data_IF_592211317802
#
_entry.id   IF_592211317802
#
_cell.length_a   1.000
_cell.length_b   1.000
_cell.length_c   1.000
_cell.angle_alpha   90.00
_cell.angle_beta   90.00
_cell.angle_gamma   90.00
#
_symmetry.space_group_name_H-M   'P 1'
#
loop_
_entity.id
_entity.type
_entity.pdbx_description
1 polymer ?
#
# COMPACT_ATOMS: atom_id res chain seq x y z
N UNK A 1 -37.86 -0.05 -34.78
CA UNK A 1 -38.18 -1.49 -35.54
C UNK A 1 -37.14 -2.22 -34.79
N UNK A 2 -37.41 -3.37 -33.89
CA UNK A 2 -36.31 -3.91 -33.43
C UNK A 2 -35.32 -4.26 -34.06
N UNK A 3 -34.04 -4.09 -33.78
CA UNK A 3 -32.88 -4.89 -33.35
C UNK A 3 -32.97 -6.20 -32.37
N UNK A 4 -33.19 -7.05 -32.83
CA UNK A 4 -34.01 -8.74 -32.34
C UNK A 4 -32.57 -8.15 -31.02
N UNK A 5 -32.66 -8.84 -29.79
CA UNK A 5 -32.35 -8.96 -28.25
C UNK A 5 -30.70 -9.93 -28.79
N UNK A 6 -30.77 -10.97 -30.06
CA UNK A 6 -29.85 -11.70 -30.88
C UNK A 6 -28.36 -10.00 -31.72
N UNK A 7 -28.96 -9.73 -31.94
CA UNK A 7 -28.53 -8.52 -33.27
C UNK A 7 -27.71 -7.30 -32.56
N UNK A 8 -28.38 -7.21 -31.26
CA UNK A 8 -27.95 -6.54 -30.26
C UNK A 8 -26.92 -7.03 -29.58
N UNK A 9 -27.15 -8.23 -29.02
CA UNK A 9 -25.68 -8.95 -28.65
C UNK A 9 -24.75 -9.18 -29.14
N UNK A 10 -25.27 -9.41 -30.57
CA UNK A 10 -24.07 -9.74 -31.93
C UNK A 10 -23.14 -7.75 -31.90
N UNK A 11 -23.86 -6.81 -31.87
CA UNK A 11 -23.17 -5.78 -31.24
C UNK A 11 -22.01 -5.42 -30.28
N UNK A 12 -23.04 -6.06 -29.12
CA UNK A 12 -22.42 -6.15 -28.16
C UNK A 12 -21.39 -7.29 -27.95
N UNK A 13 -21.33 -8.26 -29.12
CA UNK A 13 -20.33 -9.14 -29.49
C UNK A 13 -18.79 -8.61 -30.32
N UNK A 14 -19.16 -8.01 -30.95
CA UNK A 14 -18.37 -6.97 -31.70
C UNK A 14 -17.84 -6.13 -31.34
N UNK A 15 -18.50 -5.11 -30.58
CA UNK A 15 -17.82 -4.73 -29.09
C UNK A 15 -16.88 -5.27 -28.73
N UNK A 16 -17.29 -6.39 -27.99
CA UNK A 16 -16.84 -7.13 -26.79
C UNK A 16 -15.57 -7.94 -27.77
N UNK A 17 -15.83 -7.76 -29.15
CA UNK A 17 -14.42 -8.75 -29.29
C UNK A 17 -13.07 -7.37 -30.46
N UNK A 18 -13.81 -6.37 -29.97
CA UNK A 18 -12.57 -5.15 -30.67
C UNK A 18 -12.25 -4.67 -28.75
N UNK A 19 -13.18 -4.68 -28.23
CA UNK A 19 -12.92 -4.22 -26.91
C UNK A 19 -12.27 -5.22 -26.29
N UNK A 20 -12.68 -7.19 -26.05
CA UNK A 20 -11.27 -7.88 -26.04
C UNK A 20 -10.04 -7.34 -26.18
N UNK A 21 -9.18 -6.98 -26.97
CA UNK A 21 -8.03 -6.80 -27.24
C UNK A 21 -7.66 -5.74 -25.99
N UNK A 22 -7.65 -4.66 -25.27
CA UNK A 22 -7.74 -4.14 -24.78
C UNK A 22 -8.61 -4.33 -23.16
N UNK A 23 -9.64 -5.18 -22.95
CA UNK A 23 -10.34 -5.45 -21.92
C UNK A 23 -9.79 -6.90 -21.32
N UNK A 24 -8.36 -7.57 -22.58
CA UNK A 24 -7.99 -8.47 -22.18
C UNK A 24 -6.55 -7.70 -21.59
N UNK A 25 -5.97 -7.03 -22.54
CA UNK A 25 -4.98 -6.21 -21.84
C UNK A 25 -4.88 -5.52 -20.79
N UNK A 26 -5.66 -4.87 -20.44
CA UNK A 26 -6.30 -3.94 -19.12
C UNK A 26 -7.26 -5.06 -18.24
N UNK A 27 -8.06 -5.80 -18.64
CA UNK A 27 -8.92 -6.43 -17.33
C UNK A 27 -9.03 -8.03 -17.45
N UNK A 28 -7.94 -8.54 -18.23
CA UNK A 28 -8.20 -9.94 -17.84
C UNK A 28 -7.38 -11.07 -16.54
N UNK A 29 -7.66 -10.31 -15.36
CA UNK A 29 -7.63 -10.84 -14.01
C UNK A 29 -8.39 -12.26 -14.08
N UNK A 30 -7.52 -13.16 -14.15
CA UNK A 30 -8.04 -14.22 -14.09
C UNK A 30 -9.34 -14.81 -13.19
N UNK A 31 -10.13 -15.54 -13.20
CA UNK A 31 -11.57 -15.50 -12.86
C UNK A 31 -12.14 -16.89 -12.57
N UNK A 32 -12.50 -17.24 -11.11
CA UNK A 32 -13.22 -17.76 -10.38
C UNK A 32 -14.70 -17.91 -11.33
N UNK A 33 -15.74 -18.43 -11.00
CA UNK A 33 -17.43 -19.29 -11.47
C UNK A 33 -18.04 -17.71 -11.79
N UNK A 34 -17.57 -16.50 -11.05
CA UNK A 34 -17.97 -15.04 -10.77
C UNK A 34 -18.16 -14.08 -12.29
N UNK A 35 -17.45 -14.81 -13.68
CA UNK A 35 -17.17 -13.92 -15.01
C UNK A 35 -18.74 -13.90 -15.52
N UNK A 36 -18.98 -15.34 -15.57
CA UNK A 36 -19.95 -15.38 -15.98
C UNK A 36 -21.10 -15.04 -15.22
N UNK A 37 -20.99 -14.70 -13.87
CA UNK A 37 -22.12 -13.85 -13.17
C UNK A 37 -21.54 -12.25 -13.54
N UNK A 38 -20.81 -11.67 -13.76
CA UNK A 38 -20.11 -10.31 -13.83
C UNK A 38 -20.44 -9.80 -14.97
N UNK A 39 -20.20 -10.48 -16.53
CA UNK A 39 -21.10 -10.20 -17.57
C UNK A 39 -22.33 -10.56 -17.35
N UNK A 40 -23.26 -11.44 -16.91
CA UNK A 40 -24.38 -11.15 -16.41
C UNK A 40 -24.75 -9.79 -15.62
N UNK A 41 -23.92 -9.83 -14.91
CA UNK A 41 -24.42 -8.91 -13.97
C UNK A 41 -24.49 -7.19 -14.31
N UNK A 42 -23.32 -6.94 -15.28
CA UNK A 42 -23.15 -5.93 -16.08
C UNK A 42 -24.40 -5.85 -17.43
N UNK A 43 -24.50 -7.04 -17.58
CA UNK A 43 -25.25 -7.10 -18.58
C UNK A 43 -27.07 -6.94 -18.51
N UNK A 44 -27.30 -7.66 -17.30
CA UNK A 44 -28.26 -7.21 -16.40
C UNK A 44 -28.75 -5.96 -15.67
N UNK A 45 -27.51 -5.48 -14.75
CA UNK A 45 -27.90 -4.88 -14.15
C UNK A 45 -27.97 -3.25 -15.20
N UNK A 46 -27.70 -3.14 -16.72
CA UNK A 46 -27.63 -2.33 -17.48
C UNK A 46 -28.80 -2.43 -18.99
N UNK A 47 -28.90 -3.59 -19.01
CA UNK A 47 -30.32 -4.06 -19.84
C UNK A 47 -31.68 -4.57 -19.46
N UNK A 48 -32.83 -4.35 -20.28
CA UNK A 48 -33.72 -4.80 -19.48
C UNK A 48 -33.80 -6.58 -19.44
N UNK A 49 -33.34 -7.02 -20.62
CA UNK A 49 -32.92 -8.38 -20.68
C UNK A 49 -32.12 -9.07 -19.92
N UNK A 50 -32.53 -9.77 -19.63
CA UNK A 50 -31.35 -10.38 -18.53
C UNK A 50 -31.02 -11.74 -19.30
N UNK A 51 -29.75 -11.96 -19.00
CA UNK A 51 -28.73 -12.87 -19.50
C UNK A 51 -28.28 -14.17 -18.55
N UNK A 52 -28.09 -15.45 -18.81
CA UNK A 52 -27.92 -16.50 -17.08
C UNK A 52 -26.35 -16.30 -17.52
N UNK A 53 -25.41 -17.68 -16.81
CA UNK A 53 -24.30 -18.26 -16.87
C UNK A 53 -23.98 -18.59 -18.17
N UNK A 54 -24.95 -19.72 -18.29
CA UNK A 54 -25.10 -21.13 -19.29
C UNK A 54 -25.21 -20.13 -20.76
N UNK A 55 -25.73 -19.34 -20.77
CA UNK A 55 -25.93 -19.10 -22.32
C UNK A 55 -24.88 -17.97 -22.53
N UNK A 56 -23.95 -17.05 -21.66
CA UNK A 56 -23.05 -16.33 -22.09
C UNK A 56 -21.83 -17.63 -21.58
N UNK A 57 -21.70 -18.78 -21.48
CA UNK A 57 -20.63 -19.70 -21.77
C UNK A 57 -20.72 -20.09 -23.59
N UNK A 58 -22.22 -20.44 -23.83
CA UNK A 58 -22.44 -20.91 -25.37
C UNK A 58 -22.25 -19.74 -26.34
N UNK A 59 -22.18 -18.36 -26.03
CA UNK A 59 -21.70 -17.01 -26.59
C UNK A 59 -20.23 -17.30 -26.94
N UNK A 60 -19.74 -17.50 -25.76
CA UNK A 60 -18.17 -16.80 -25.36
C UNK A 60 -17.15 -18.25 -26.46
N UNK A 61 -17.93 -19.76 -26.72
CA UNK A 61 -17.18 -20.69 -26.99
C UNK A 61 -16.98 -20.90 -28.61
N UNK A 62 -17.59 -20.02 -29.46
CA UNK A 62 -17.09 -19.69 -30.63
C UNK A 62 -16.23 -18.77 -31.53
N UNK A 63 -16.44 -18.02 -30.45
CA UNK A 63 -15.34 -16.69 -30.21
C UNK A 63 -13.51 -17.32 -30.00
N UNK A 64 -13.90 -18.19 -29.32
CA UNK A 64 -12.32 -18.69 -28.98
C UNK A 64 -11.36 -19.41 -29.92
N UNK A 65 -12.49 -19.88 -31.12
CA UNK A 65 -12.21 -20.93 -31.92
C UNK A 65 -11.51 -19.41 -33.47
N UNK A 66 -12.22 -18.32 -32.96
CA UNK A 66 -11.81 -17.60 -34.04
C UNK A 66 -10.94 -16.83 -34.06
N UNK A 67 -10.76 -16.46 -32.80
CA UNK A 67 -9.36 -15.06 -32.81
C UNK A 67 -8.32 -15.71 -31.59
N UNK A 68 -8.44 -16.86 -30.84
CA UNK A 68 -7.68 -17.29 -29.92
C UNK A 68 -6.98 -16.48 -29.02
N UNK A 69 -7.92 -15.45 -28.63
CA UNK A 69 -6.75 -14.46 -27.52
C UNK A 69 -8.06 -14.56 -26.49
N UNK A 70 -8.52 -15.85 -26.06
CA UNK A 70 -8.55 -16.00 -24.48
C UNK A 70 -8.84 -17.45 -24.28
N UNK A 71 -8.86 -18.22 -23.27
CA UNK A 71 -9.35 -19.52 -23.36
C UNK A 71 -10.03 -19.76 -21.83
N UNK A 72 -10.47 -21.13 -21.79
CA UNK A 72 -10.81 -21.69 -20.50
C UNK A 72 -10.08 -22.60 -19.67
N UNK A 73 -9.68 -22.01 -18.13
CA UNK A 73 -8.55 -22.76 -17.43
C UNK A 73 -9.53 -22.95 -16.42
N UNK A 74 -9.42 -24.41 -15.82
CA UNK A 74 -10.43 -24.75 -14.62
C UNK A 74 -11.83 -24.33 -14.71
N UNK A 75 -12.36 -22.92 -13.78
CA UNK A 75 -13.45 -22.50 -14.02
C UNK A 75 -13.57 -20.61 -14.69
N UNK A 76 -12.26 -20.55 -15.16
CA UNK A 76 -11.71 -19.60 -15.53
C UNK A 76 -11.66 -19.01 -16.91
N UNK A 77 -11.42 -17.83 -17.02
CA UNK A 77 -11.27 -16.68 -18.22
C UNK A 77 -10.16 -16.81 -18.67
N UNK A 78 -9.39 -16.75 -19.29
CA UNK A 78 -7.93 -16.59 -19.06
C UNK A 78 -7.55 -16.23 -20.73
N UNK A 79 -6.43 -14.80 -19.90
CA UNK A 79 -5.82 -14.21 -21.53
C UNK A 79 -4.91 -15.02 -21.99
N UNK A 80 -4.76 -15.20 -23.38
CA UNK A 80 -3.90 -15.95 -24.46
C UNK A 80 -2.30 -15.71 -23.85
N UNK A 81 -1.79 -15.02 -23.08
CA UNK A 81 -1.07 -14.79 -22.37
C UNK A 81 -0.67 -16.05 -21.57
N UNK A 82 -1.47 -16.45 -20.94
CA UNK A 82 -1.13 -17.62 -20.05
C UNK A 82 -1.14 -19.34 -20.81
N UNK A 83 -1.20 -18.94 -22.27
CA UNK A 83 -1.04 -20.37 -23.30
C UNK A 83 -0.04 -21.27 -23.28
N UNK A 84 0.69 -20.70 -23.21
CA UNK A 84 2.10 -21.13 -23.33
C UNK A 84 2.47 -22.25 -21.91
N UNK A 85 1.89 -21.17 -20.83
CA UNK A 85 1.93 -21.88 -19.33
C UNK A 85 0.59 -21.07 -18.76
N UNK A 86 -0.25 -22.26 -18.50
CA UNK A 86 -1.86 -22.43 -17.98
C UNK A 86 -1.29 -22.29 -16.36
N UNK A 87 -0.39 -22.87 -15.72
CA UNK A 87 -0.31 -22.91 -14.26
C UNK A 87 0.53 -21.46 -13.63
N UNK A 88 0.75 -20.22 -14.74
CA UNK A 88 1.10 -19.28 -14.09
C UNK A 88 -0.11 -18.49 -13.59
N UNK A 89 -1.19 -19.12 -14.32
CA UNK A 89 -2.59 -18.64 -13.96
C UNK A 89 -2.84 -18.56 -12.38
N UNK A 90 -2.58 -20.05 -11.63
CA UNK A 90 -2.59 -20.33 -10.41
C UNK A 90 -1.75 -18.86 -9.53
N UNK A 91 -1.15 -18.51 -9.80
CA UNK A 91 0.23 -17.56 -9.45
C UNK A 91 -0.93 -16.82 -9.28
N UNK A 92 -1.10 -15.53 -10.18
CA UNK A 92 -2.28 -13.96 -10.45
C UNK A 92 -3.37 -14.66 -9.86
N UNK A 93 -4.38 -15.76 -9.41
CA UNK A 93 -5.09 -16.18 -8.52
C UNK A 93 -4.84 -15.60 -7.31
N UNK A 94 -3.69 -16.63 -7.23
CA UNK A 94 -3.19 -16.45 -5.67
C UNK A 94 -3.09 -14.95 -5.22
N UNK A 95 -2.51 -14.13 -6.13
CA UNK A 95 -2.16 -12.62 -5.72
C UNK A 95 -3.06 -11.86 -5.37
N UNK A 96 -4.21 -11.93 -6.52
CA UNK A 96 -5.52 -11.50 -6.43
C UNK A 96 -6.32 -11.84 -5.18
N UNK A 97 -6.31 -12.61 -4.53
CA UNK A 97 -6.37 -13.50 -3.44
C UNK A 97 -8.35 -12.78 -3.31
N UNK A 98 -8.27 -11.91 -1.66
CA UNK A 98 -9.46 -11.07 -1.31
C UNK A 98 -9.46 -10.10 -1.53
N UNK A 99 -9.03 -9.61 -2.79
CA UNK A 99 -8.90 -7.78 -3.07
C UNK A 99 -9.90 -7.50 -3.64
N UNK A 100 -10.48 -6.16 -3.45
CA UNK A 100 -12.08 -6.15 -4.17
C UNK A 100 -11.79 -5.89 -5.80
N UNK A 101 -12.81 -6.14 -6.48
CA UNK A 101 -12.63 -5.83 -7.99
C UNK A 101 -12.98 -4.58 -7.97
N UNK A 102 -12.50 -3.65 -9.48
CA UNK A 102 -12.99 -2.61 -9.78
C UNK A 102 -13.90 -2.75 -10.89
N UNK A 103 -14.81 -2.16 -10.63
CA UNK A 103 -16.05 -2.21 -11.45
C UNK A 103 -16.66 -0.61 -12.06
N UNK A 104 -16.07 -0.41 -13.23
CA UNK A 104 -16.04 0.95 -13.75
C UNK A 104 -18.11 1.07 -13.87
N UNK A 105 -17.71 2.74 -14.18
CA UNK A 105 -19.55 3.20 -14.51
C UNK A 105 -19.11 3.16 -15.84
N UNK A 106 -20.76 2.84 -16.69
CA UNK A 106 -21.20 2.42 -17.84
C UNK A 106 -20.07 3.46 -18.63
N UNK A 107 -20.37 4.66 -18.66
CA UNK A 107 -19.36 5.53 -19.82
C UNK A 107 -18.12 5.29 -19.80
N UNK A 108 -17.23 4.95 -18.43
CA UNK A 108 -15.92 4.94 -18.59
C UNK A 108 -15.94 3.50 -18.95
N UNK A 109 -16.58 2.20 -18.84
CA UNK A 109 -16.27 1.08 -19.77
C UNK A 109 -16.54 1.06 -20.98
N UNK A 110 -17.14 2.31 -21.59
CA UNK A 110 -17.25 2.21 -22.86
C UNK A 110 -16.08 2.98 -23.77
N UNK A 111 -15.38 3.28 -23.12
CA UNK A 111 -13.80 4.18 -23.48
C UNK A 111 -13.03 2.98 -23.86
N UNK A 112 -13.00 2.14 -23.34
CA UNK A 112 -12.38 0.59 -23.45
C UNK A 112 -12.64 0.38 -25.10
N UNK A 113 -14.02 0.53 -25.66
CA UNK A 113 -13.79 0.15 -27.04
C UNK A 113 -13.17 0.73 -28.13
N UNK A 114 -12.60 1.62 -27.93
CA UNK A 114 -11.55 2.31 -28.32
C UNK A 114 -10.03 1.24 -28.19
N UNK A 115 -9.37 0.73 -28.97
CA UNK A 115 -8.26 0.24 -29.35
C UNK A 115 -6.79 0.92 -28.72
N UNK A 116 -6.71 2.50 -28.79
CA UNK A 116 -6.52 3.46 -28.34
C UNK A 116 -6.46 4.21 -27.32
N UNK A 117 -7.32 3.94 -26.42
CA UNK A 117 -7.92 4.70 -25.45
C UNK A 117 -7.02 3.97 -24.12
N UNK A 118 -6.39 4.65 -23.68
CA UNK A 118 -5.22 4.87 -22.21
C UNK A 118 -6.15 5.37 -21.06
N UNK A 119 -6.06 4.91 -19.89
CA UNK A 119 -6.45 5.36 -18.99
C UNK A 119 -6.02 6.55 -18.28
N UNK A 120 -4.63 6.81 -18.55
CA UNK A 120 -3.35 7.54 -18.26
C UNK A 120 -3.20 8.95 -18.58
N UNK A 121 -3.43 9.86 -17.47
CA UNK A 121 -3.10 11.51 -18.18
C UNK A 121 -1.78 11.69 -17.98
N UNK A 122 -0.85 10.55 -17.10
CA UNK A 122 0.32 11.63 -16.62
C UNK A 122 1.46 10.97 -17.53
N UNK A 123 0.92 9.72 -18.89
CA UNK A 123 1.63 9.31 -19.81
C UNK A 123 1.90 10.87 -20.91
N UNK A 124 1.17 11.53 -21.22
CA UNK A 124 1.55 12.73 -21.29
C UNK A 124 2.45 13.56 -21.25
N UNK A 125 2.97 14.01 -19.93
CA UNK A 125 3.57 14.60 -19.05
C UNK A 125 4.55 13.79 -19.17
N UNK A 126 4.61 12.43 -18.65
CA UNK A 126 6.02 11.67 -19.25
C UNK A 126 6.69 11.60 -20.45
N UNK A 127 5.67 11.66 -21.73
CA UNK A 127 6.57 11.54 -22.96
C UNK A 127 6.79 13.09 -23.29
N UNK A 128 6.16 14.32 -22.98
CA UNK A 128 6.76 15.56 -22.70
C UNK A 128 8.05 15.88 -22.03
N UNK A 129 8.15 15.46 -20.57
CA UNK A 129 9.50 15.63 -20.10
C UNK A 129 10.54 14.78 -21.11
N UNK A 130 10.48 13.88 -21.43
CA UNK A 130 11.44 12.49 -22.35
C UNK A 130 11.71 13.64 -23.38
N UNK A 131 11.02 14.01 -24.15
CA UNK A 131 11.28 15.04 -25.06
C UNK A 131 11.83 16.44 -25.06
N UNK A 132 11.55 16.99 -24.31
CA UNK A 132 11.93 18.59 -23.60
C UNK A 132 13.56 18.13 -22.91
N UNK A 133 13.62 16.75 -22.32
CA UNK A 133 15.08 16.66 -21.72
C UNK A 133 16.03 15.94 -22.64
N UNK A 134 15.58 14.74 -23.88
CA UNK A 134 16.70 14.18 -24.16
C UNK A 134 16.52 14.88 -26.04
N UNK A 135 15.56 15.59 -26.66
CA UNK A 135 15.09 15.70 -27.98
C UNK A 135 13.82 14.99 -28.18
N UNK A 136 13.54 15.26 -29.67
CA UNK A 136 12.75 14.24 -30.71
C UNK A 136 13.36 13.32 -31.66
N UNK A 137 14.29 12.75 -31.11
CA UNK A 137 15.23 11.82 -32.07
C UNK A 137 14.72 10.39 -31.79
N UNK A 138 15.36 9.56 -32.93
CA UNK A 138 14.73 7.99 -32.66
C UNK A 138 15.12 7.36 -31.51
N UNK A 139 16.28 7.98 -30.88
CA UNK A 139 17.01 7.18 -29.70
C UNK A 139 15.65 7.32 -28.51
N UNK A 140 14.99 9.00 -28.02
CA UNK A 140 14.25 9.50 -27.52
C UNK A 140 13.00 8.17 -27.62
N UNK A 141 12.36 8.32 -28.96
CA UNK A 141 11.59 7.74 -29.22
C UNK A 141 11.03 6.15 -28.76
N UNK A 142 12.53 5.45 -29.70
CA UNK A 142 12.52 3.83 -28.92
C UNK A 142 12.80 3.49 -27.40
N UNK A 143 13.29 4.60 -26.79
CA UNK A 143 13.36 4.28 -25.32
C UNK A 143 12.04 5.02 -24.39
N UNK A 144 10.98 5.55 -24.93
CA UNK A 144 9.88 5.51 -24.61
C UNK A 144 8.82 4.76 -25.00
N UNK A 145 9.02 3.64 -26.13
CA UNK A 145 8.24 2.93 -26.20
C UNK A 145 8.94 1.17 -25.76
N UNK A 146 10.24 1.20 -25.52
CA UNK A 146 10.65 0.49 -24.77
C UNK A 146 10.13 0.46 -23.12
N UNK A 147 10.36 1.73 -22.42
CA UNK A 147 9.68 1.75 -21.43
C UNK A 147 8.01 1.89 -21.20
N UNK A 148 7.37 1.80 -21.91
CA UNK A 148 5.89 2.21 -21.69
C UNK A 148 5.44 0.73 -21.75
N UNK A 149 6.17 -0.38 -22.71
CA UNK A 149 5.93 -1.83 -22.86
C UNK A 149 6.44 -2.76 -20.77
N UNK A 150 7.96 -1.76 -20.38
CA UNK A 150 8.00 -2.40 -19.07
C UNK A 150 7.34 -2.04 -17.68
N UNK A 151 6.89 -0.21 -17.89
CA UNK A 151 5.83 0.09 -17.02
C UNK A 151 4.68 -0.71 -17.23
N UNK A 152 3.98 -0.92 -17.95
CA UNK A 152 2.70 -1.20 -18.08
C UNK A 152 2.87 -2.83 -17.51
N UNK A 153 4.04 -3.13 -17.27
CA UNK A 153 4.04 -4.32 -16.99
C UNK A 153 3.98 -4.62 -15.42
N UNK A 154 4.91 -3.27 -14.95
CA UNK A 154 5.10 -3.18 -13.38
C UNK A 154 6.74 -3.73 -13.60
N UNK A 155 7.55 -3.62 -14.28
CA UNK A 155 8.78 -3.79 -14.31
C UNK A 155 9.43 -2.92 -13.08
N UNK A 156 10.69 -3.39 -12.72
CA UNK A 156 11.59 -3.05 -11.60
C UNK A 156 12.30 -1.41 -11.90
N UNK A 157 12.19 -0.61 -11.62
CA UNK A 157 13.07 0.78 -11.76
C UNK A 157 14.57 0.65 -12.13
N UNK A 158 15.45 -0.88 -11.63
CA UNK A 158 16.38 -0.66 -12.53
C UNK A 158 16.59 -0.97 -13.79
N UNK A 159 15.52 -1.60 -14.52
CA UNK A 159 15.52 -1.64 -15.82
C UNK A 159 15.52 -0.41 -16.71
N UNK A 160 14.24 0.43 -15.96
CA UNK A 160 14.22 1.84 -16.54
C UNK A 160 15.52 2.62 -17.06
N UNK A 161 16.08 2.85 -15.92
CA UNK A 161 17.62 3.14 -16.11
C UNK A 161 18.60 2.89 -16.96
N UNK A 162 18.53 1.21 -17.34
CA UNK A 162 18.87 0.54 -18.26
C UNK A 162 18.85 1.07 -19.65
N UNK A 163 17.40 1.14 -19.99
CA UNK A 163 17.18 1.35 -21.20
C UNK A 163 17.26 2.78 -21.70
N UNK A 164 17.04 3.32 -20.52
CA UNK A 164 17.78 5.41 -21.15
C UNK A 164 19.26 4.85 -21.36
N UNK A 165 20.10 4.17 -20.48
CA UNK A 165 21.41 4.37 -20.91
C UNK A 165 21.72 3.26 -22.36
N UNK A 166 20.64 2.71 -22.41
CA UNK A 166 20.90 1.54 -24.04
C UNK A 166 20.55 2.73 -25.37
N UNK A 167 19.64 3.64 -24.81
CA UNK A 167 19.09 4.51 -25.92
C UNK A 167 20.23 5.60 -25.97
N UNK A 168 21.40 5.74 -25.35
CA UNK A 168 21.60 7.03 -25.13
C UNK A 168 21.01 8.14 -24.64
N UNK A 169 19.91 7.93 -23.64
CA UNK A 169 19.32 9.09 -22.83
C UNK A 169 20.19 9.33 -21.93
N UNK A 170 20.83 10.39 -21.82
CA UNK A 170 22.20 10.55 -20.64
C UNK A 170 21.13 12.20 -20.24
N UNK A 171 21.48 12.43 -18.99
CA UNK A 171 21.04 13.38 -17.95
C UNK A 171 22.08 14.29 -18.12
N UNK A 172 21.78 15.61 -18.16
CA UNK A 172 22.88 16.58 -17.43
C UNK A 172 22.98 17.05 -16.49
N UNK A 173 21.69 16.89 -15.62
CA UNK A 173 21.66 17.35 -14.24
C UNK A 173 20.96 16.59 -13.66
N UNK A 174 20.98 16.11 -12.15
CA UNK A 174 20.48 15.05 -11.38
C UNK A 174 19.27 15.70 -10.94
N UNK A 175 18.70 16.40 -10.63
CA UNK A 175 17.38 17.07 -10.85
C UNK A 175 16.61 16.19 -12.02
N UNK A 176 16.89 15.99 -12.90
CA UNK A 176 16.26 14.99 -14.10
C UNK A 176 16.21 14.01 -13.71
N UNK A 177 16.94 13.75 -13.06
CA UNK A 177 16.57 12.27 -12.78
C UNK A 177 15.66 12.04 -11.79
N UNK A 178 15.33 12.82 -10.46
CA UNK A 178 14.11 12.80 -9.57
C UNK A 178 13.12 13.07 -9.88
N UNK A 179 13.14 13.68 -10.98
CA UNK A 179 11.68 14.58 -11.98
C UNK A 179 11.30 13.45 -12.75
N UNK A 180 12.40 12.69 -13.05
CA UNK A 180 11.41 10.91 -13.84
C UNK A 180 11.00 10.06 -13.11
N UNK A 181 11.39 9.99 -12.13
CA UNK A 181 11.11 8.78 -11.18
C UNK A 181 10.13 9.76 -10.35
N UNK A 182 9.92 10.45 -10.25
CA UNK A 182 8.28 11.22 -9.81
C UNK A 182 7.47 10.64 -10.72
N UNK A 183 7.18 11.07 -12.41
CA UNK A 183 6.58 10.79 -13.04
C UNK A 183 6.19 9.48 -13.19
N UNK A 184 7.33 8.22 -13.72
CA UNK A 184 7.29 6.81 -13.70
C UNK A 184 6.98 6.61 -12.17
N UNK A 185 6.99 7.17 -11.05
CA UNK A 185 5.87 6.97 -9.96
C UNK A 185 4.67 6.82 -10.29
N UNK A 186 4.38 8.15 -10.61
CA UNK A 186 3.08 8.72 -11.23
C UNK A 186 2.31 7.31 -11.49
N UNK A 187 2.65 7.01 -12.99
CA UNK A 187 2.54 6.67 -14.05
C UNK A 187 2.13 4.84 -13.36
N UNK A 188 3.18 4.26 -12.61
CA UNK A 188 2.83 3.08 -11.89
C UNK A 188 1.54 3.09 -11.05
N UNK A 189 1.66 3.90 -10.46
CA UNK A 189 0.97 3.78 -9.07
C UNK A 189 -0.68 4.13 -9.69
N UNK A 190 -0.70 4.90 -10.68
CA UNK A 190 -2.11 5.24 -11.40
C UNK A 190 -2.75 4.45 -12.60
N UNK A 191 -1.36 3.59 -12.89
CA UNK A 191 -2.06 2.67 -14.05
C UNK A 191 -3.20 0.99 -13.18
N UNK A 192 -4.02 0.75 -14.26
CA UNK A 192 -5.04 -0.57 -13.59
C UNK A 192 -3.86 -1.67 -14.10
N UNK A 193 -4.17 -2.69 -12.84
CA UNK A 193 -3.53 -3.82 -12.76
C UNK A 193 -3.95 -5.49 -12.33
N UNK A 194 -3.46 -6.26 -13.26
CA UNK A 194 -4.07 -7.38 -13.58
C UNK A 194 -4.09 -8.45 -11.62
N UNK A 195 -2.88 -7.88 -10.83
CA UNK A 195 -2.65 -8.51 -9.93
C UNK A 195 -3.67 -7.74 -8.78
N UNK A 196 -4.27 -6.23 -9.14
CA UNK A 196 -5.29 -5.69 -8.04
C UNK A 196 -6.79 -5.60 -8.79
N UNK A 197 -7.16 -6.43 -9.25
CA UNK A 197 -8.25 -6.85 -9.83
C UNK A 197 -8.85 -5.86 -10.50
N UNK A 198 -8.06 -4.72 -11.57
CA UNK A 198 -8.30 -3.60 -12.21
C UNK A 198 -8.51 -2.32 -11.59
N UNK A 199 -7.79 -2.31 -10.59
CA UNK A 199 -7.63 -1.47 -9.60
C UNK A 199 -6.22 -1.01 -9.86
N UNK A 200 -5.78 0.82 -9.82
CA UNK A 200 -4.67 1.23 -9.77
C UNK A 200 -4.23 1.05 -8.53
N UNK A 201 -2.94 1.08 -8.34
CA UNK A 201 -2.60 0.50 -7.07
C UNK A 201 -2.99 2.12 -5.82
N UNK A 202 -3.06 3.44 -6.60
CA UNK A 202 -3.71 4.42 -5.62
C UNK A 202 -4.93 4.06 -5.38
N UNK A 203 -5.88 3.85 -6.22
CA UNK A 203 -7.36 3.61 -6.14
C UNK A 203 -7.19 2.44 -4.66
N UNK A 204 -6.79 1.12 -5.46
CA UNK A 204 -6.23 -0.05 -4.45
C UNK A 204 -5.87 0.07 -2.84
N UNK A 205 -5.15 1.48 -2.44
CA UNK A 205 -4.73 1.74 -1.25
C UNK A 205 -5.50 2.77 -0.65
N UNK A 206 -6.25 3.43 -1.94
CA UNK A 206 -7.71 3.99 -1.39
C UNK A 206 -8.69 3.58 -0.51
N UNK A 207 -8.82 2.26 -1.53
CA UNK A 207 -9.88 1.34 -0.87
C UNK A 207 -9.55 0.29 0.22
N UNK A 208 -8.30 0.28 0.41
CA UNK A 208 -7.64 -0.30 1.46
C UNK A 208 -7.75 0.82 2.54
N UNK A 209 -7.63 2.26 2.48
CA UNK A 209 -7.30 3.15 3.43
C UNK A 209 -8.70 3.26 3.78
N UNK A 210 -9.53 3.48 3.09
CA UNK A 210 -11.08 3.36 3.44
C UNK A 210 -11.71 2.55 3.82
N UNK A 211 -11.25 1.06 4.04
CA UNK A 211 -11.92 -0.20 4.23
C UNK A 211 -11.23 -0.19 5.37
N UNK A 212 -10.45 0.20 5.42
CA UNK A 212 -9.20 0.10 6.85
C UNK A 212 -9.19 1.44 7.40
N UNK A 213 -10.25 2.01 7.51
CA UNK A 213 -11.07 2.37 8.47
C UNK A 213 -11.57 1.46 9.30
N UNK A 214 -10.78 0.16 8.93
CA UNK A 214 -10.60 -1.19 9.75
C UNK A 214 -9.73 -0.59 10.89
N UNK A 215 -9.89 0.09 11.75
CA UNK A 215 -9.14 0.11 12.95
C UNK A 215 -7.49 0.24 12.79
N UNK A 216 -7.04 1.32 12.79
CA UNK A 216 -5.95 1.34 13.24
C UNK A 216 -4.92 0.56 14.31
N UNK A 217 -4.09 -0.12 14.23
CA UNK A 217 -3.42 -1.35 14.78
C UNK A 217 -3.50 -0.93 16.34
N UNK A 218 -4.74 -1.22 16.92
CA UNK A 218 -5.31 -0.94 18.29
C UNK A 218 -6.32 -2.67 18.18
N UNK A 219 -5.39 -3.61 19.00
CA UNK A 219 -6.10 -4.70 19.51
C UNK A 219 -6.16 -5.63 18.54
N UNK A 220 -5.73 -5.52 17.67
CA UNK A 220 -5.53 -6.89 16.39
C UNK A 220 -4.72 -7.80 16.60
N UNK A 221 -4.71 -8.42 18.18
CA UNK A 221 -3.93 -10.07 18.72
C UNK A 221 -4.83 -10.73 18.19
N UNK A 222 -4.87 -10.73 16.37
CA UNK A 222 -5.45 -12.06 16.03
C UNK A 222 -5.05 -13.12 15.76
N UNK A 223 -3.94 -13.18 15.13
CA UNK A 223 -3.01 -14.64 14.78
C UNK A 223 -2.44 -15.21 16.16
N UNK A 224 -3.50 -16.14 17.16
CA UNK A 224 -2.98 -16.93 17.85
C UNK A 224 -1.69 -17.91 17.13
N UNK A 225 -0.33 -17.48 17.65
CA UNK A 225 0.96 -18.70 16.80
C UNK A 225 0.87 -19.14 17.95
N UNK A 226 0.92 -20.79 17.50
CA UNK A 226 1.24 -21.89 18.70
C UNK A 226 2.76 -21.77 18.85
N UNK A 227 3.35 -21.75 20.37
CA UNK A 227 4.62 -21.89 20.58
C UNK A 227 5.73 -22.68 19.81
N UNK A 228 4.90 -23.63 19.77
CA UNK A 228 6.14 -24.43 18.42
C UNK A 228 6.03 -24.08 17.10
N UNK A 229 5.34 -23.53 16.59
CA UNK A 229 4.45 -23.11 15.34
C UNK A 229 5.82 -22.18 14.78
N UNK A 230 6.62 -21.89 13.59
CA UNK A 230 7.54 -21.32 12.61
C UNK A 230 7.06 -20.00 13.03
N UNK A 231 8.41 -18.84 13.96
CA UNK A 231 7.91 -17.69 14.18
C UNK A 231 7.51 -16.59 12.74
N UNK A 232 6.51 -16.08 13.20
CA UNK A 232 6.03 -15.33 11.79
C UNK A 232 6.89 -13.96 11.23
N UNK A 233 7.97 -13.79 12.04
CA UNK A 233 8.98 -12.97 11.38
C UNK A 233 10.07 -13.32 10.62
N UNK A 234 9.59 -14.76 9.86
CA UNK A 234 10.60 -15.04 8.79
C UNK A 234 11.88 -15.54 9.75
N UNK A 235 12.37 -15.49 10.95
CA UNK A 235 13.32 -16.11 11.22
C UNK A 235 13.50 -17.74 10.84
N UNK A 236 12.60 -18.20 10.58
CA UNK A 236 12.61 -19.81 10.35
C UNK A 236 12.73 -20.53 12.13
N UNK A 237 12.84 -19.94 12.76
CA UNK A 237 13.06 -20.85 14.21
C UNK A 237 11.59 -20.79 14.32
N UNK A 238 11.48 -21.85 15.73
CA UNK A 238 10.10 -21.92 16.52
C UNK A 238 9.88 -20.90 17.06
N UNK A 239 8.53 -20.66 17.54
CA UNK A 239 8.37 -18.84 17.86
C UNK A 239 8.65 -19.10 19.29
N UNK A 240 8.43 -20.01 20.35
CA UNK A 240 9.32 -20.21 21.59
C UNK A 240 11.13 -19.73 21.93
N UNK A 241 11.50 -19.54 20.44
CA UNK A 241 12.66 -19.75 20.52
C UNK A 241 13.24 -18.23 19.56
N UNK A 242 12.17 -17.38 19.53
CA UNK A 242 12.25 -16.29 18.75
C UNK A 242 11.79 -15.18 19.21
N UNK A 243 10.65 -14.74 18.36
CA UNK A 243 9.42 -13.47 19.14
C UNK A 243 9.23 -13.71 20.29
N UNK A 244 8.38 -14.59 21.29
CA UNK A 244 8.30 -15.21 21.90
C UNK A 244 8.94 -15.41 23.48
N UNK A 245 10.64 -14.75 23.08
CA UNK A 245 11.34 -14.45 24.04
C UNK A 245 11.23 -12.69 24.41
N UNK A 246 11.11 -12.30 23.62
CA UNK A 246 11.20 -10.81 23.31
C UNK A 246 9.52 -10.52 24.46
N UNK A 247 8.50 -10.87 23.82
CA UNK A 247 7.54 -10.55 24.30
C UNK A 247 7.05 -11.36 25.57
N UNK A 248 7.95 -12.15 25.86
CA UNK A 248 7.74 -12.84 27.61
C UNK A 248 8.73 -11.90 28.24
N UNK A 249 10.18 -11.60 28.04
CA UNK A 249 10.88 -11.04 28.70
C UNK A 249 10.05 -9.36 28.77
N UNK A 250 9.03 -8.72 27.98
CA UNK A 250 8.55 -7.65 28.69
C UNK A 250 9.48 -6.38 28.44
N UNK A 251 10.38 -6.24 27.90
CA UNK A 251 11.59 -5.29 28.38
C UNK A 251 11.59 -4.22 26.72
N UNK A 252 10.47 -5.44 25.72
CA UNK A 252 10.79 -4.07 24.03
C UNK A 252 9.45 -3.59 24.29
N UNK A 253 8.67 -3.34 25.52
CA UNK A 253 7.47 -2.03 25.45
C UNK A 253 7.86 -1.42 26.60
N UNK A 254 7.21 -0.08 27.20
CA UNK A 254 7.10 0.14 28.21
C UNK A 254 6.85 -0.21 29.33
N UNK A 255 7.53 -0.50 30.43
CA UNK A 255 6.63 -0.64 32.00
C UNK A 255 5.30 -0.07 32.27
N UNK A 256 4.06 -1.12 32.62
CA UNK A 256 2.86 -0.71 33.25
C UNK A 256 2.56 0.37 33.58
N UNK A 257 3.73 0.76 34.34
CA UNK A 257 3.83 1.89 34.96
C UNK A 257 3.91 3.26 33.97
N UNK A 258 4.88 3.15 33.38
CA UNK A 258 5.14 4.40 32.33
C UNK A 258 4.05 4.25 30.53
N UNK A 259 3.34 3.22 30.35
CA UNK A 259 2.49 2.90 29.65
C UNK A 259 0.97 3.43 30.00
N UNK A 260 0.63 3.15 31.20
CA UNK A 260 -0.57 4.04 32.07
C UNK A 260 0.15 5.62 32.07
N UNK A 261 0.96 5.94 31.81
CA UNK A 261 1.73 7.20 32.26
C UNK A 261 1.02 8.00 30.74
N UNK A 262 2.11 7.15 29.89
CA UNK A 262 1.82 7.97 28.27
C UNK A 262 0.04 7.98 27.90
N UNK A 263 -0.34 7.10 28.28
CA UNK A 263 -1.99 6.97 27.85
C UNK A 263 -2.87 8.19 28.22
N UNK A 264 -2.39 8.36 29.90
CA UNK A 264 -3.28 9.59 30.43
C UNK A 264 -2.61 10.64 29.88
N UNK A 265 -1.27 11.31 30.03
CA UNK A 265 -1.15 12.57 28.96
C UNK A 265 -1.55 12.52 27.85
N UNK A 266 -1.52 11.24 26.84
CA UNK A 266 -1.85 11.40 25.39
C UNK A 266 -3.38 11.77 25.12
N UNK A 267 -4.08 10.87 25.68
CA UNK A 267 -5.54 11.28 25.71
C UNK A 267 -6.11 12.73 26.20
N UNK A 268 -5.33 12.77 27.20
CA UNK A 268 -5.60 14.61 27.85
C UNK A 268 -5.18 15.34 26.80
N UNK A 269 -4.31 15.33 26.08
CA UNK A 269 -4.23 15.89 24.91
C UNK A 269 -5.03 15.74 23.81
N UNK A 270 -5.27 14.38 23.38
CA UNK A 270 -6.03 14.41 22.72
C UNK A 270 -7.54 14.99 23.23
N UNK A 271 -8.00 14.90 23.74
CA UNK A 271 -9.29 15.52 24.54
C UNK A 271 -9.17 17.10 24.76
N UNK A 272 -8.46 17.64 24.93
CA UNK A 272 -8.02 19.05 24.26
C UNK A 272 -8.25 19.41 23.22
N UNK A 273 -7.73 18.67 22.18
CA UNK A 273 -7.63 19.10 20.83
C UNK A 273 -8.91 19.01 20.07
N UNK A 274 -9.02 17.62 20.63
CA UNK A 274 -10.78 17.31 20.52
C UNK A 274 -12.00 18.65 20.74
N UNK A 275 -11.53 19.15 21.81
CA UNK A 275 -12.74 20.32 22.76
C UNK A 275 -12.25 21.54 22.36
N UNK A 276 -10.77 21.86 21.79
CA UNK A 276 -11.03 23.08 21.05
C UNK A 276 -11.05 23.08 19.43
N UNK A 277 -10.75 21.95 18.92
CA UNK A 277 -11.43 21.85 17.44
C UNK A 277 -12.67 21.73 17.01
N UNK A 278 -13.57 20.93 18.01
CA UNK A 278 -14.37 20.49 18.00
C UNK A 278 -14.59 19.55 16.59
N UNK A 279 -13.83 18.59 17.09
CA UNK A 279 -13.69 17.26 15.80
C UNK A 279 -14.38 16.14 15.65
N UNK A 280 -14.91 16.48 17.09
CA UNK A 280 -16.16 15.21 17.37
C UNK A 280 -16.60 15.29 18.56
N UNK A 281 -17.98 14.93 18.06
CA UNK A 281 -19.11 14.98 19.36
C UNK A 281 -19.37 14.23 20.89
N UNK A 282 -17.98 13.32 20.73
CA UNK A 282 -17.84 12.11 21.86
C UNK A 282 -16.48 13.41 22.42
N UNK A 283 -16.45 12.73 23.82
CA UNK A 283 -15.71 13.70 24.73
C UNK A 283 -14.57 12.51 24.73
N UNK A 284 -13.04 12.84 24.57
CA UNK A 284 -11.96 12.09 24.98
C UNK A 284 -11.67 12.24 26.00
N UNK A 285 -11.65 11.10 27.26
CA UNK A 285 -10.98 11.46 28.61
C UNK A 285 -9.90 10.84 28.97
N UNK A 286 -8.95 11.43 30.22
CA UNK A 286 -7.71 11.33 30.08
C UNK A 286 -7.60 9.67 30.76
N UNK A 287 -8.57 9.16 31.23
CA UNK A 287 -8.73 7.63 31.81
C UNK A 287 -8.72 6.35 30.96
N UNK A 288 -10.15 6.98 30.07
CA UNK A 288 -11.14 6.10 28.78
C UNK A 288 -11.58 7.03 27.62
N UNK A 289 -11.48 6.43 26.56
CA UNK A 289 -12.01 7.66 25.09
C UNK A 289 -13.46 7.61 25.26
N UNK A 290 -13.91 6.89 26.18
CA UNK A 290 -15.56 7.24 26.39
C UNK A 290 -16.31 6.55 25.12
N UNK A 291 -15.66 5.74 24.34
CA UNK A 291 -16.13 5.05 23.50
C UNK A 291 -15.89 5.79 21.82
N UNK A 292 -15.05 6.29 21.80
CA UNK A 292 -14.24 6.97 20.69
C UNK A 292 -13.45 5.84 20.36
N UNK A 293 -14.13 5.76 18.86
CA UNK A 293 -13.43 4.43 17.92
C UNK A 293 -11.93 4.60 17.92
N UNK A 294 -10.90 3.86 17.27
CA UNK A 294 -9.71 4.01 17.08
C UNK A 294 -9.43 4.75 15.57
N UNK A 295 -10.69 4.94 15.02
CA UNK A 295 -10.69 5.55 13.42
C UNK A 295 -11.21 7.27 14.37
N UNK A 296 -12.25 7.51 15.08
CA UNK A 296 -12.28 8.47 15.47
C UNK A 296 -11.34 9.20 16.15
N UNK A 297 -10.00 8.57 16.72
CA UNK A 297 -9.13 8.81 17.86
C UNK A 297 -8.18 9.50 16.53
N UNK A 298 -7.83 8.62 15.22
CA UNK A 298 -7.05 8.94 14.14
C UNK A 298 -7.43 10.24 13.96
N UNK A 299 -8.78 10.64 13.48
CA UNK A 299 -9.23 11.92 13.00
C UNK A 299 -8.40 13.54 14.31
N UNK A 300 -8.32 13.18 15.59
CA UNK A 300 -8.49 14.00 16.75
C UNK A 300 -6.67 14.15 16.49
N UNK A 301 -6.20 13.00 16.34
CA UNK A 301 -4.83 12.54 16.40
C UNK A 301 -4.42 13.66 15.11
N UNK A 302 -4.48 13.57 13.98
CA UNK A 302 -4.23 14.02 12.80
C UNK A 302 -4.33 16.24 12.79
N UNK A 303 -5.38 16.00 13.33
CA UNK A 303 -6.00 17.28 13.98
C UNK A 303 -4.73 18.25 14.78
N UNK A 304 -4.34 16.85 16.03
CA UNK A 304 -3.32 17.78 16.45
C UNK A 304 -2.05 17.48 16.15
N UNK A 305 -1.62 16.58 14.59
CA UNK A 305 -0.40 17.01 13.73
C UNK A 305 -0.97 18.08 13.14
N UNK A 306 -1.71 18.33 12.59
CA UNK A 306 -1.98 19.47 11.60
C UNK A 306 -1.39 20.91 11.78
N UNK A 307 -2.04 21.20 13.31
CA UNK A 307 -2.34 21.95 14.14
C UNK A 307 -0.87 22.03 15.52
N UNK A 308 0.34 21.82 15.28
CA UNK A 308 1.29 21.49 16.51
C UNK A 308 1.18 22.65 17.57
N UNK A 309 0.65 24.10 17.11
CA UNK A 309 0.37 24.90 18.16
C UNK A 309 -0.60 24.87 19.36
N UNK A 310 -1.45 24.14 19.12
CA UNK A 310 -2.26 23.09 19.89
C UNK A 310 -1.48 22.52 21.06
N UNK A 311 -0.22 22.36 21.10
CA UNK A 311 0.33 21.22 21.76
C UNK A 311 1.16 23.29 23.19
N UNK A 312 1.42 23.69 22.18
CA UNK A 312 1.74 25.12 23.21
C UNK A 312 0.73 25.98 24.08
N UNK A 313 -0.96 25.67 23.11
CA UNK A 313 -2.03 26.08 24.26
C UNK A 313 -2.44 24.71 25.00
N UNK A 314 -2.18 23.80 24.76
CA UNK A 314 -2.05 22.78 26.31
C UNK A 314 -1.72 22.71 27.32
N UNK A 315 -0.36 23.22 26.88
CA UNK A 315 1.24 23.42 27.83
C UNK A 315 0.68 24.61 28.87
N UNK A 316 -0.33 25.83 28.26
CA UNK A 316 -0.67 26.84 29.40
C UNK A 316 -1.86 26.66 29.69
N UNK A 317 -2.86 26.12 29.07
CA UNK A 317 -4.56 25.75 29.49
C UNK A 317 -4.63 25.05 30.81
N UNK A 318 -3.61 23.57 30.53
CA UNK A 318 -3.78 22.86 31.48
C UNK A 318 -2.88 22.68 32.39
N UNK A 319 -3.69 22.27 33.74
CA UNK A 319 -3.01 21.97 35.04
C UNK A 319 -2.59 20.81 34.99
N UNK A 320 -1.24 20.74 34.50
CA UNK A 320 -0.28 19.40 34.21
C UNK A 320 0.81 19.45 35.34
N UNK A 321 0.90 18.47 35.47
CA UNK A 321 1.75 17.96 36.84
C UNK A 321 3.25 18.21 35.84
N UNK A 322 4.50 18.72 36.78
CA UNK A 322 5.80 18.96 35.95
C UNK A 322 6.40 18.31 35.05
N UNK A 323 6.30 16.44 35.32
CA UNK A 323 6.39 15.52 34.61
C UNK A 323 5.92 15.45 33.57
N UNK A 324 4.63 15.99 33.63
CA UNK A 324 3.68 15.46 32.67
C UNK A 324 3.81 16.21 31.01
N UNK A 325 4.25 17.86 32.12
CA UNK A 325 4.54 18.82 31.03
C UNK A 325 6.15 18.81 30.02
N UNK A 326 6.86 18.31 30.82
CA UNK A 326 7.62 17.75 30.09
C UNK A 326 7.85 17.04 29.13
N UNK A 327 6.63 15.80 29.51
CA UNK A 327 6.40 15.13 28.51
C UNK A 327 6.17 15.62 26.90
N UNK A 328 5.11 16.33 27.40
CA UNK A 328 4.09 16.81 26.16
C UNK A 328 5.23 17.88 25.28
N UNK A 329 6.14 18.55 26.30
CA UNK A 329 6.96 19.58 26.04
C UNK A 329 7.73 18.71 24.69
N UNK A 330 7.94 17.43 25.49
CA UNK A 330 9.02 16.26 24.25
C UNK A 330 8.17 16.42 23.33
N UNK A 331 7.46 16.25 23.02
CA UNK A 331 6.62 15.37 21.68
C UNK A 331 6.60 16.72 20.72
N UNK A 332 7.17 17.33 21.06
CA UNK A 332 7.51 19.09 19.91
C UNK A 332 8.46 18.33 18.81
N UNK A 333 9.08 17.28 19.45
CA UNK A 333 10.17 17.17 18.52
C UNK A 333 9.96 15.29 18.21
N UNK A 334 8.54 15.50 17.89
CA UNK A 334 7.96 14.28 16.94
C UNK A 334 8.73 14.09 15.69
N UNK A 335 8.82 13.34 15.05
CA UNK A 335 9.22 12.67 13.95
C UNK A 335 8.61 11.89 13.14
N UNK A 336 8.02 12.39 11.98
CA UNK A 336 6.95 11.28 11.20
C UNK A 336 7.59 10.69 10.11
N UNK A 337 7.39 9.04 10.27
CA UNK A 337 8.04 7.88 9.54
C UNK A 337 7.17 7.78 8.49
N UNK A 338 7.31 8.12 6.99
CA UNK A 338 6.18 8.03 6.42
C UNK A 338 6.67 6.30 5.61
N UNK A 339 7.77 5.95 5.72
CA UNK A 339 8.93 5.59 5.11
C UNK A 339 9.69 4.53 5.96
N UNK A 340 9.26 3.52 7.09
CA UNK A 340 10.27 3.19 8.28
C UNK A 340 10.10 1.39 7.66
N UNK A 341 11.36 1.03 7.59
CA UNK A 341 12.08 -0.57 7.70
C UNK A 341 12.20 -1.32 8.68
N UNK A 342 10.95 -1.64 9.59
CA UNK A 342 11.71 -2.79 10.34
C UNK A 342 12.36 -4.32 10.25
N UNK A 343 13.65 -3.87 10.45
CA UNK A 343 14.66 -4.81 9.87
C UNK A 343 14.56 -6.02 11.46
N UNK A 344 14.51 -5.94 12.27
CA UNK A 344 15.07 -6.93 13.33
C UNK A 344 14.16 -6.06 14.74
N UNK A 345 13.93 -7.55 15.44
CA UNK A 345 13.33 -7.56 16.86
C UNK A 345 14.48 -7.54 17.85
N UNK A 346 14.75 -6.75 18.34
CA UNK A 346 15.99 -6.97 19.68
C UNK A 346 15.41 -7.54 21.18
N UNK A 347 16.01 -7.59 21.89
CA UNK A 347 14.86 -7.41 23.65
C UNK A 347 14.64 -6.38 24.13
N UNK A 348 15.29 -5.45 23.77
CA UNK A 348 14.68 -4.04 24.44
C UNK A 348 14.10 -2.81 23.72
N UNK A 349 13.87 -3.32 22.41
CA UNK A 349 13.57 -2.51 21.40
C UNK A 349 13.25 -3.45 19.98
N UNK A 350 12.37 -2.84 18.77
CA UNK A 350 12.55 -2.94 17.46
C UNK A 350 13.26 -2.18 17.07
N UNK A 351 14.27 -2.42 15.46
CA UNK A 351 14.83 -1.90 15.33
C UNK A 351 14.47 -1.44 13.49
N UNK A 352 14.69 -0.37 13.57
CA UNK A 352 13.77 0.55 12.20
C UNK A 352 14.47 1.23 11.58
N UNK A 353 14.95 1.02 10.60
CA UNK A 353 15.72 2.23 9.27
C UNK A 353 15.06 2.91 8.48
N UNK A 354 15.18 4.22 8.81
CA UNK A 354 15.02 5.04 8.28
C UNK A 354 16.05 5.60 6.57
N UNK A 355 15.67 5.59 5.79
CA UNK A 355 16.32 6.11 4.84
C UNK A 355 16.38 7.31 4.08
N UNK A 356 18.21 7.71 3.92
CA UNK A 356 18.28 9.49 3.78
C UNK A 356 18.39 9.78 2.26
N UNK A 357 18.31 10.71 2.26
CA UNK A 357 18.39 11.14 1.03
C UNK A 357 19.80 10.60 0.14
N UNK A 358 20.68 10.23 0.93
CA UNK A 358 21.50 9.42 0.46
C UNK A 358 22.03 8.50 1.71
N UNK A 359 22.40 7.42 1.02
CA UNK A 359 23.08 6.11 1.77
C UNK A 359 23.72 6.39 3.25
N UNK A 360 24.37 7.18 3.27
CA UNK A 360 25.63 7.86 4.20
C UNK A 360 24.31 8.75 5.72
N UNK A 361 23.12 9.08 5.07
CA UNK A 361 22.31 10.28 5.81
C UNK A 361 21.43 8.71 6.27
N UNK A 362 20.97 7.78 6.52
CA UNK A 362 20.20 6.31 6.84
C UNK A 362 20.59 6.39 8.45
N UNK A 363 19.23 6.07 9.37
CA UNK A 363 19.66 6.07 10.41
C UNK A 363 18.70 5.17 10.73
N UNK A 364 19.56 4.04 12.28
CA UNK A 364 18.26 3.42 12.93
C UNK A 364 18.17 4.04 14.19
N UNK A 365 16.65 3.70 14.32
CA UNK A 365 15.74 4.06 15.38
C UNK A 365 15.77 2.54 16.37
N UNK A 366 16.31 2.18 17.25
CA UNK A 366 15.29 1.60 18.48
C UNK A 366 13.88 1.68 19.60
N UNK A 367 13.31 1.32 18.66
CA UNK A 367 11.57 1.84 19.02
C UNK A 367 10.81 0.99 19.96
N UNK A 368 10.18 1.22 20.81
CA UNK A 368 9.76 0.54 22.00
C UNK A 368 8.49 0.30 22.16
N UNK A 369 7.54 -0.26 21.96
CA UNK A 369 5.94 -0.86 22.17
C UNK A 369 5.44 0.16 23.45
N UNK A 370 4.13 0.48 22.69
CA UNK A 370 3.43 0.90 24.09
C UNK A 370 3.24 -0.04 25.53
N UNK A 371 1.59 -0.88 25.14
CA UNK A 371 1.53 -2.20 25.80
C UNK A 371 2.28 -3.28 25.47
N UNK A 372 2.88 -3.39 24.28
CA UNK A 372 3.13 -4.95 23.72
C UNK A 372 4.04 -4.41 22.68
N UNK A 373 5.49 -5.36 22.50
CA UNK A 373 6.24 -5.32 21.76
C UNK A 373 5.93 -5.08 20.35
N UNK A 374 6.35 -4.78 19.61
CA UNK A 374 6.00 -4.52 18.01
C UNK A 374 6.21 -5.87 17.24
N UNK A 375 6.75 -6.55 18.15
CA UNK A 375 6.88 -8.16 17.30
C UNK A 375 5.65 -8.67 17.66
N UNK A 376 5.10 -8.77 18.60
CA UNK A 376 3.16 -8.84 19.18
C UNK A 376 2.40 -8.20 18.28
N UNK A 377 3.06 -7.24 18.18
CA UNK A 377 1.98 -6.16 17.34
C UNK A 377 2.17 -6.09 16.01
N UNK A 378 2.87 -6.88 14.96
CA UNK A 378 3.18 -6.64 13.89
C UNK A 378 2.77 -8.37 13.10
N UNK A 379 3.20 -8.85 14.25
CA UNK A 379 3.23 -10.54 13.51
C UNK A 379 3.32 -10.67 12.01
N UNK A 380 4.53 -10.16 11.28
CA UNK A 380 4.89 -10.22 10.42
C UNK A 380 6.28 -10.20 9.36
N UNK A 381 6.64 -11.27 8.59
CA UNK A 381 8.02 -11.24 8.20
C UNK A 381 8.88 -10.40 8.16
N UNK A 382 9.87 -10.10 8.75
CA UNK A 382 10.78 -8.99 8.26
C UNK A 382 11.36 -8.87 7.01
N UNK A 383 11.64 -7.97 6.14
CA UNK A 383 11.35 -6.86 6.71
C UNK A 383 9.89 -6.27 6.35
N UNK A 384 9.45 -5.53 7.60
CA UNK A 384 7.92 -4.89 7.50
C UNK A 384 8.59 -3.26 7.43
N UNK A 385 7.38 -2.79 6.23
CA UNK A 385 7.28 -1.81 6.14
C UNK A 385 6.19 -0.73 6.66
N UNK A 386 6.50 0.49 7.83
CA UNK A 386 5.46 0.80 8.20
C UNK A 386 5.65 2.63 8.22
N UNK A 387 4.35 2.91 8.39
CA UNK A 387 4.29 4.41 8.75
C UNK A 387 3.68 4.87 10.02
N UNK A 388 4.25 5.79 10.92
CA UNK A 388 4.38 5.81 12.05
C UNK A 388 4.76 7.54 12.42
N UNK A 389 4.40 8.04 13.52
CA UNK A 389 5.07 8.74 14.23
C UNK A 389 5.58 8.91 15.56
N UNK A 390 6.86 9.00 15.76
CA UNK A 390 7.94 8.52 16.50
C UNK A 390 7.98 9.77 18.06
N UNK A 391 7.90 9.68 18.93
CA UNK A 391 7.80 10.42 19.91
C UNK A 391 9.12 10.53 21.23
N UNK A 392 10.16 11.13 21.72
CA UNK A 392 10.46 11.18 23.06
C UNK A 392 9.60 10.66 24.44
N UNK A 393 9.84 9.90 25.02
CA UNK A 393 8.99 9.76 25.91
C UNK A 393 10.37 9.27 26.85
N UNK A 394 10.46 10.12 27.51
CA UNK A 394 11.70 10.27 28.58
C UNK A 394 13.22 9.50 28.00
N UNK A 395 14.14 8.63 28.15
CA UNK A 395 14.61 8.41 27.95
C UNK A 395 14.42 7.25 26.74
N UNK A 396 13.77 7.31 26.30
CA UNK A 396 13.36 6.17 25.27
C UNK A 396 12.32 6.78 23.95
N UNK A 397 12.94 5.99 22.68
CA UNK A 397 11.91 6.21 21.35
C UNK A 397 10.28 5.51 21.82
N UNK A 398 9.34 5.66 21.48
CA UNK A 398 7.84 5.19 21.17
C UNK A 398 7.52 6.16 20.27
N UNK A 399 6.14 5.51 19.79
CA UNK A 399 5.22 6.07 19.12
C UNK A 399 3.78 6.47 19.46
N UNK A 400 3.26 7.16 18.83
CA UNK A 400 1.81 7.92 19.27
C UNK A 400 0.74 7.03 19.07
N UNK A 401 1.14 5.62 19.37
CA UNK A 401 -0.35 5.01 19.70
C UNK A 401 -0.85 4.50 17.73
N UNK A 402 -0.23 5.18 17.37
CA UNK A 402 -1.19 4.48 16.04
C UNK A 402 0.31 4.08 14.74
N UNK A 403 0.36 2.82 14.22
CA UNK A 403 1.54 2.21 13.69
C UNK A 403 0.09 1.68 12.24
N UNK A 404 0.54 1.53 11.13
CA UNK A 404 0.22 1.20 9.79
C UNK A 404 1.05 0.45 9.40
N UNK A 405 1.36 -0.70 9.15
CA UNK A 405 1.99 -1.71 7.91
C UNK A 405 1.12 -1.52 6.86
N UNK A 406 2.47 -1.33 6.08
CA UNK A 406 2.18 -1.31 4.01
C UNK A 406 2.50 -3.04 3.98
N UNK A 407 1.41 -3.22 3.04
CA UNK A 407 1.53 -4.66 2.46
C UNK A 407 2.28 -4.72 1.90
N UNK A 408 3.44 -4.38 1.22
CA UNK A 408 4.64 -4.95 0.61
C UNK A 408 5.59 -5.85 1.17
N UNK A 409 5.52 -6.89 0.16
CA UNK A 409 6.61 -8.05 -0.16
C UNK A 409 8.07 -7.68 -0.42
N UNK A 410 8.89 -7.63 -0.12
CA UNK A 410 10.25 -7.47 -0.90
C UNK A 410 10.89 -8.87 -1.17
N UNK A 411 11.69 -8.41 -2.58
CA UNK A 411 12.38 -9.65 -3.65
C UNK A 411 13.41 -9.62 -2.68
N UNK A 412 14.72 -10.15 -3.09
CA UNK A 412 15.94 -10.46 -2.58
C UNK A 412 16.86 -9.43 -2.92
N UNK A 413 16.92 -8.53 -3.89
CA UNK A 413 18.01 -7.51 -4.37
C UNK A 413 17.04 -6.73 -3.13
N UNK A 414 16.15 -6.11 -3.00
CA UNK A 414 15.49 -5.11 -2.35
C UNK A 414 16.17 -5.26 -0.74
N UNK A 415 15.98 -6.75 -0.65
CA UNK A 415 16.04 -7.22 1.14
C UNK A 415 17.64 -6.90 0.86
N UNK A 416 18.26 -7.18 -0.24
CA UNK A 416 19.73 -6.95 0.11
C UNK A 416 20.15 -5.27 0.30
N UNK A 417 19.49 -4.79 -0.43
CA UNK A 417 19.93 -2.96 -0.27
C UNK A 417 19.53 -2.44 1.21
N UNK A 418 18.30 -3.14 1.76
CA UNK A 418 18.40 -2.91 3.25
C UNK A 418 19.38 -3.57 3.98
N UNK A 419 19.91 -4.48 3.69
CA UNK A 419 21.38 -4.80 5.09
C UNK A 419 22.16 -4.19 4.42
N UNK A 420 22.82 -3.40 3.44
CA UNK A 420 23.62 -2.45 2.62
C UNK A 420 23.57 -1.33 3.17
N UNK A 421 22.67 -0.42 3.49
CA UNK A 421 21.94 0.88 4.62
C UNK A 421 21.71 0.79 5.69
N UNK A 422 21.50 -0.88 6.15
CA UNK A 422 22.00 -0.99 7.56
C UNK A 422 23.20 -1.51 7.88
N UNK A 423 24.05 -1.41 7.11
CA UNK A 423 25.41 -1.78 7.53
C UNK A 423 26.10 -0.22 7.33
N UNK A 424 25.62 0.59 6.58
CA UNK A 424 26.04 1.69 6.57
C UNK A 424 25.61 2.62 7.59
N UNK A 425 23.99 2.30 7.90
CA UNK A 425 23.47 3.32 9.34
C UNK A 425 24.03 3.32 10.51
N UNK A 426 24.29 1.34 11.00
CA UNK A 426 24.58 0.80 11.91
C UNK A 426 26.15 1.68 12.67
N UNK A 427 26.90 2.51 11.85
CA UNK A 427 27.75 3.15 12.01
C UNK A 427 27.67 4.24 12.84
N UNK A 428 26.25 4.79 12.85
CA UNK A 428 25.88 6.14 13.38
C UNK A 428 25.52 5.49 14.84
N UNK A 429 25.59 4.03 15.08
CA UNK A 429 24.90 3.68 16.12
C UNK A 429 23.32 3.23 16.30
N UNK A 430 22.66 3.03 16.88
CA UNK A 430 21.07 2.86 16.99
C UNK A 430 20.78 4.26 18.12
N UNK A 431 19.88 4.94 17.33
CA UNK A 431 19.46 6.52 18.28
C UNK A 431 18.30 5.24 18.97
N UNK A 432 18.29 5.60 20.21
CA UNK A 432 17.33 5.11 21.19
C UNK A 432 16.71 6.03 21.95
N UNK A 433 16.72 7.51 21.74
CA UNK A 433 16.51 8.53 22.62
C UNK A 433 16.46 9.69 21.29
N UNK A 434 15.45 10.96 21.68
CA UNK A 434 14.89 11.88 20.96
C UNK A 434 15.41 12.88 22.26
N UNK A 435 16.50 13.02 22.86
CA UNK A 435 16.44 13.99 24.01
C UNK A 435 17.66 15.02 23.25
#
# INVERSE_FOLDING_TARGET
TGLSATAFVFQITEALLHVQNHLVTVFSILFDQNVVCINQWFLNSQNVDQTTTEALYVLLLPLILKKGKYGFYKKHLVHYYFFDNLENADYLLQDQADKPRYLPEKTEFLKYADESFADDSDWHNFVDFMFETFGCGQNTIRAIRQMSAQLENGAPLGDVMSILADNDCIFEEDSQIQDILDLIMSLVNNARRWENKGHTPTELMEIVSNRELSEPLFLQHNQHVGRNDPCLCGSKKKYKRCCALIEDAGTAQLTETECRQFYKVWLGLLGYVNDRGNVLDVKIGPDNPNGATTAMMLKVRNALWDTPSLIDDYLKDAALMPEEADIVRGWKRRQEIKMGIVLEYKPEYAVILVAGEKDEDSRLYGIKGLSDALSAMLRQSLPVSIEMNILPFKDKIVYDGFIQALPVEYGPNMKAMFRDLHDVAIQHGIITSLT
#
